data_IF_679164741879
#
_entry.id   IF_679164741879
#
_cell.length_a   1.000
_cell.length_b   1.000
_cell.length_c   1.000
_cell.angle_alpha   90.00
_cell.angle_beta   90.00
_cell.angle_gamma   90.00
#
_symmetry.space_group_name_H-M   'P 1'
#
loop_
_entity.id
_entity.type
_entity.pdbx_description
1 polymer ?
#
# COMPACT_ATOMS: atom_id res chain seq x y z
N UNK A 1 2.54 -0.29 29.55
CA UNK A 1 4.22 0.24 28.55
C UNK A 1 3.72 0.28 27.25
N UNK A 2 3.33 0.77 26.90
CA UNK A 2 2.96 0.91 25.23
C UNK A 2 4.60 1.69 24.51
N UNK A 3 5.33 0.75 24.62
CA UNK A 3 6.66 1.09 23.37
C UNK A 3 5.84 1.63 21.86
N UNK A 4 6.26 2.80 21.86
CA UNK A 4 5.64 3.20 20.58
C UNK A 4 7.01 2.99 19.39
N UNK A 5 6.86 1.63 18.91
CA UNK A 5 7.95 1.59 17.87
C UNK A 5 8.36 2.81 17.11
N UNK A 6 7.09 3.60 16.05
CA UNK A 6 7.46 4.33 15.82
C UNK A 6 8.30 5.74 16.43
N UNK A 7 8.20 6.01 17.54
CA UNK A 7 9.09 6.56 17.81
C UNK A 7 10.15 6.71 17.90
N UNK A 8 10.94 5.51 18.71
CA UNK A 8 12.06 4.52 18.40
C UNK A 8 13.04 4.75 17.21
N UNK A 9 12.00 4.31 15.90
CA UNK A 9 12.23 3.75 14.96
C UNK A 9 12.76 5.66 14.19
N UNK A 10 12.10 6.44 14.79
CA UNK A 10 12.77 7.87 14.21
C UNK A 10 13.79 8.58 14.61
N UNK A 11 13.85 8.73 16.24
CA UNK A 11 15.06 8.68 17.03
C UNK A 11 16.19 8.05 16.17
N UNK A 12 16.45 7.25 16.32
CA UNK A 12 17.81 6.24 15.30
C UNK A 12 18.06 6.01 14.04
N UNK A 13 17.13 6.74 13.53
CA UNK A 13 17.14 6.89 11.95
C UNK A 13 16.69 8.09 11.32
N UNK A 14 16.78 9.79 11.50
CA UNK A 14 16.10 10.40 11.18
C UNK A 14 15.80 10.50 9.58
N UNK A 15 16.70 10.26 8.71
CA UNK A 15 16.42 9.75 7.32
C UNK A 15 15.27 8.76 7.03
N UNK A 16 14.42 8.49 8.01
CA UNK A 16 13.04 7.46 7.53
C UNK A 16 11.98 8.46 8.05
N UNK A 17 12.21 9.34 8.47
CA UNK A 17 11.68 10.32 8.51
C UNK A 17 10.67 10.86 7.11
N UNK A 18 11.10 10.77 6.36
CA UNK A 18 10.62 10.93 4.93
C UNK A 18 11.03 10.01 3.68
N UNK A 19 11.05 8.60 4.57
CA UNK A 19 11.62 7.73 3.14
C UNK A 19 10.59 7.23 2.83
N UNK A 20 9.13 7.48 3.18
CA UNK A 20 7.74 6.89 1.84
C UNK A 20 7.92 7.86 1.25
N UNK A 21 8.21 9.06 1.33
CA UNK A 21 7.98 10.78 0.65
C UNK A 21 8.62 10.93 -0.40
N UNK A 22 10.37 10.12 -0.12
CA UNK A 22 11.37 9.85 -1.22
C UNK A 22 11.38 8.70 -1.92
N UNK A 23 10.41 7.22 -1.84
CA UNK A 23 10.40 6.63 -2.42
C UNK A 23 9.39 6.64 -3.16
N UNK A 24 8.20 7.11 -2.96
CA UNK A 24 7.21 7.20 -3.89
C UNK A 24 7.17 8.52 -4.68
N UNK A 25 8.41 9.91 -4.24
CA UNK A 25 8.92 10.72 -5.35
C UNK A 25 10.14 9.99 -6.48
N UNK A 26 10.75 9.07 -6.16
CA UNK A 26 11.66 8.56 -6.76
C UNK A 26 11.18 7.38 -8.05
N UNK A 27 10.02 6.40 -7.60
CA UNK A 27 9.53 5.79 -8.33
C UNK A 27 8.41 6.74 -9.17
N UNK A 28 8.08 7.83 -9.06
CA UNK A 28 7.31 8.78 -9.72
C UNK A 28 7.90 9.69 -10.99
N UNK A 29 9.26 9.91 -10.30
CA UNK A 29 10.40 10.68 -11.45
C UNK A 29 10.23 10.26 -12.63
N UNK A 30 10.59 8.50 -13.05
CA UNK A 30 9.94 8.64 -14.44
C UNK A 30 9.26 8.83 -15.40
N UNK A 31 8.30 9.07 -14.85
CA UNK A 31 6.85 9.01 -15.05
C UNK A 31 6.33 10.99 -15.41
N UNK A 32 7.58 12.23 -14.66
CA UNK A 32 7.01 13.41 -14.96
C UNK A 32 7.00 13.73 -16.54
N UNK A 33 7.10 12.81 -17.39
CA UNK A 33 7.58 13.57 -18.92
C UNK A 33 5.49 13.12 -19.53
N UNK A 34 4.98 12.21 -18.72
CA UNK A 34 3.39 12.16 -19.00
C UNK A 34 2.40 13.14 -17.97
N UNK A 35 2.90 13.42 -17.04
CA UNK A 35 1.86 14.29 -16.06
C UNK A 35 3.14 14.86 -15.22
N UNK A 36 2.04 15.80 -14.18
CA UNK A 36 2.28 17.15 -13.95
C UNK A 36 2.81 15.76 -12.06
N UNK A 37 4.00 16.63 -11.22
CA UNK A 37 4.18 15.69 -9.73
C UNK A 37 3.30 15.99 -9.30
N UNK A 38 1.99 16.76 -9.24
CA UNK A 38 1.10 17.07 -8.62
C UNK A 38 -0.21 15.91 -8.69
N UNK A 39 -0.23 15.85 -10.15
CA UNK A 39 -1.40 14.31 -10.59
C UNK A 39 -0.71 13.38 -10.39
N UNK A 40 0.64 12.99 -10.62
CA UNK A 40 1.16 11.55 -10.24
C UNK A 40 1.13 11.41 -8.91
N UNK A 41 1.06 11.88 -7.73
CA UNK A 41 1.07 11.92 -6.50
C UNK A 41 -0.74 11.63 -6.38
N UNK A 42 -1.74 12.05 -7.15
CA UNK A 42 -3.22 12.31 -6.68
C UNK A 42 -3.57 10.94 -7.01
N UNK A 43 -2.83 9.84 -8.29
CA UNK A 43 -2.93 9.17 -8.95
C UNK A 43 -2.36 8.18 -7.97
N UNK A 44 -1.19 7.97 -7.47
CA UNK A 44 -0.52 6.84 -7.21
C UNK A 44 -1.27 7.12 -5.26
N UNK A 45 -1.44 8.15 -4.86
CA UNK A 45 -2.44 7.89 -3.51
C UNK A 45 -3.51 7.00 -3.56
N UNK A 46 -4.66 7.48 -4.74
CA UNK A 46 -5.82 6.57 -5.54
C UNK A 46 -5.55 5.41 -5.93
N UNK A 47 -4.17 4.57 -6.23
CA UNK A 47 -3.86 3.72 -6.74
C UNK A 47 -3.47 2.59 -5.53
N UNK A 48 -3.09 3.39 -4.36
CA UNK A 48 -2.58 3.08 -3.00
C UNK A 48 -3.94 2.15 -2.44
N UNK A 49 -4.96 3.25 -2.73
CA UNK A 49 -5.77 2.63 -1.53
C UNK A 49 -6.85 1.68 -2.64
N UNK A 50 -6.70 1.21 -3.62
CA UNK A 50 -7.53 -0.11 -4.49
C UNK A 50 -6.38 -1.02 -4.87
N UNK A 51 -5.11 -0.98 -4.31
CA UNK A 51 -3.87 -1.88 -4.32
C UNK A 51 -3.95 -2.93 -3.76
N UNK A 52 -5.48 -3.40 -2.28
CA UNK A 52 -5.86 -4.49 -1.86
C UNK A 52 -7.09 -5.12 -2.33
N UNK A 53 -7.86 -4.14 -3.50
CA UNK A 53 -8.12 -5.00 -4.35
C UNK A 53 -8.26 -5.63 -5.40
N UNK A 54 -6.83 -5.12 -6.07
CA UNK A 54 -6.48 -5.63 -7.19
C UNK A 54 -5.36 -7.01 -6.45
N UNK A 55 -5.11 -7.04 -5.22
CA UNK A 55 -4.15 -8.37 -4.68
C UNK A 55 -5.54 -9.41 -4.18
N UNK A 56 -6.52 -8.92 -4.25
CA UNK A 56 -7.42 -9.96 -3.82
C UNK A 56 -8.37 -10.77 -5.06
N UNK A 57 -7.98 -9.54 -6.29
CA UNK A 57 -8.58 -10.39 -7.61
C UNK A 57 -7.12 -11.29 -7.78
N UNK A 58 -6.00 -10.62 -7.76
CA UNK A 58 -5.20 -11.63 -8.52
C UNK A 58 -4.70 -12.80 -7.88
N UNK A 59 -4.53 -13.30 -6.70
CA UNK A 59 -4.98 -13.54 -6.13
C UNK A 59 -5.56 -14.90 -6.72
N UNK A 60 -7.30 -14.84 -6.72
CA UNK A 60 -8.13 -15.23 -6.58
C UNK A 60 -8.18 -15.90 -8.07
N UNK A 61 -7.66 -15.11 -9.23
CA UNK A 61 -7.97 -15.02 -10.50
C UNK A 61 -6.35 -15.75 -11.15
N UNK A 62 -5.29 -15.40 -10.75
CA UNK A 62 -3.91 -15.86 -11.45
C UNK A 62 -2.96 -16.39 -10.27
N UNK A 63 -2.83 -16.50 -9.11
CA UNK A 63 -1.89 -16.78 -8.49
C UNK A 63 -2.58 -18.52 -7.86
N UNK A 64 -3.69 -18.56 -6.76
CA UNK A 64 -3.71 -19.30 -6.31
C UNK A 64 -4.45 -20.92 -7.10
N UNK A 65 -4.94 -20.40 -8.20
CA UNK A 65 -5.39 -21.20 -9.66
C UNK A 65 -4.14 -21.69 -10.05
N UNK A 66 -2.84 -21.25 -10.18
CA UNK A 66 -1.62 -21.71 -10.08
C UNK A 66 -0.54 -22.42 -9.41
N UNK A 67 -1.04 -22.31 -8.26
CA UNK A 67 -0.32 -22.62 -7.10
C UNK A 67 -0.68 -24.43 -7.27
N UNK A 68 0.72 -25.32 -6.76
CA UNK A 68 0.49 -26.55 -6.22
C UNK A 68 0.26 -26.62 -5.03
N UNK A 69 0.46 -25.69 -4.05
CA UNK A 69 0.49 -25.81 -2.39
C UNK A 69 -0.35 -24.76 -2.35
N UNK A 70 -1.89 -24.66 -2.83
CA UNK A 70 -2.75 -23.61 -2.66
C UNK A 70 -3.26 -22.66 -1.33
N UNK A 71 -2.84 -24.36 0.06
CA UNK A 71 -3.35 -23.67 1.63
C UNK A 71 -2.18 -22.77 1.81
N UNK A 72 -0.81 -22.72 1.25
CA UNK A 72 0.01 -21.58 1.18
C UNK A 72 -0.36 -20.04 1.62
N UNK A 73 -1.50 -20.37 0.62
CA UNK A 73 -2.03 -18.58 0.24
C UNK A 73 -3.25 -18.52 0.47
N UNK A 74 -4.33 -19.40 0.75
CA UNK A 74 -5.83 -19.23 1.03
C UNK A 74 -6.27 -17.80 1.62
N UNK A 75 -5.19 -17.56 2.38
CA UNK A 75 -5.56 -16.50 2.98
C UNK A 75 -5.58 -14.90 2.23
N UNK A 76 -4.64 -15.68 1.35
CA UNK A 76 -4.30 -13.80 0.43
C UNK A 76 -5.40 -12.71 0.28
N UNK A 77 -6.59 -14.05 -0.10
CA UNK A 77 -7.80 -13.31 -1.19
C UNK A 77 -8.33 -12.83 0.04
N UNK A 78 -8.62 -13.06 1.94
CA UNK A 78 -9.41 -12.73 2.85
C UNK A 78 -8.61 -11.40 3.26
N UNK A 79 -7.65 -11.32 3.48
CA UNK A 79 -6.71 -10.67 4.11
C UNK A 79 -6.21 -10.06 3.32
N UNK A 80 -6.83 -9.57 2.39
CA UNK A 80 -6.47 -7.90 1.35
C UNK A 80 -7.65 -7.48 1.38
N UNK A 81 -9.13 -8.74 1.19
CA UNK A 81 -10.07 -7.67 1.44
C UNK A 81 -10.50 -7.04 2.80
N UNK A 82 -9.50 -7.50 3.94
CA UNK A 82 -9.79 -6.97 4.93
C UNK A 82 -9.01 -5.62 4.97
N UNK A 83 -8.16 -5.34 4.35
CA UNK A 83 -6.94 -3.80 4.29
C UNK A 83 -7.44 -3.12 3.36
N UNK A 84 -8.28 -3.81 2.55
CA UNK A 84 -9.12 -2.52 1.84
C UNK A 84 -10.69 -2.23 2.70
N UNK A 85 -10.92 -2.57 3.62
CA UNK A 85 -12.31 -2.48 4.63
C UNK A 85 -11.75 -1.57 5.51
N UNK A 86 -10.47 -1.54 6.18
CA UNK A 86 -9.88 -1.19 6.95
C UNK A 86 -9.28 0.19 6.38
N UNK A 87 -8.78 0.55 5.19
CA UNK A 87 -8.08 1.88 4.20
C UNK A 87 -9.53 2.65 4.04
N UNK A 88 -10.49 1.87 4.03
CA UNK A 88 -12.00 2.74 3.27
C UNK A 88 -12.58 2.59 4.60
N UNK A 89 -12.64 2.19 5.54
CA UNK A 89 -13.10 2.83 7.46
C UNK A 89 -12.50 3.90 7.74
N UNK A 90 -11.37 4.02 7.51
CA UNK A 90 -10.28 5.21 7.92
C UNK A 90 -10.59 6.87 7.15
N UNK A 91 -11.42 6.91 5.66
CA UNK A 91 -11.96 7.60 4.85
C UNK A 91 -12.84 8.61 5.68
N UNK A 92 -13.47 8.02 6.62
CA UNK A 92 -14.75 8.56 7.12
C UNK A 92 -15.00 9.36 8.23
N UNK A 93 -13.85 9.87 8.40
CA UNK A 93 -13.70 10.88 9.11
C UNK A 93 -12.94 12.15 8.42
N UNK A 94 -13.95 13.24 7.56
CA UNK A 94 -13.36 14.60 7.10
C UNK A 94 -14.29 14.92 6.12
N UNK A 95 -15.55 15.34 6.82
CA UNK A 95 -16.86 16.29 6.24
C UNK A 95 -17.22 17.34 6.98
#
# INVERSE_FOLDING_TARGET
MSFDIQIFVAAKWPAIAHSRQRLRDAYLQPWERYASKEQLIAIFELAQKLAPLYLACLYSSLIIPKMEAKWEMQHGVPYNLQALLERMRGEKVSS
#
